data_IF_817675024880
#
_entry.id   IF_817675024880
#
_cell.length_a   1.000
_cell.length_b   1.000
_cell.length_c   1.000
_cell.angle_alpha   90.00
_cell.angle_beta   90.00
_cell.angle_gamma   90.00
#
_symmetry.space_group_name_H-M   'P 1'
#
loop_
_entity.id
_entity.type
_entity.pdbx_description
1 polymer ?
#
# COMPACT_ATOMS: atom_id res chain seq x y z
N UNK A 1 -13.75 56.00 -32.68
CA UNK A 1 -12.52 55.71 -32.32
C UNK A 1 -11.51 54.77 -31.28
N UNK A 2 -12.17 53.52 -30.71
CA UNK A 2 -11.36 53.38 -29.29
C UNK A 2 -9.78 52.86 -29.36
N UNK A 3 -8.97 53.49 -28.64
CA UNK A 3 -7.41 53.88 -29.14
C UNK A 3 -7.30 51.95 -28.73
N UNK A 4 -6.76 51.85 -30.22
CA UNK A 4 -6.00 50.36 -30.61
C UNK A 4 -4.55 50.10 -29.58
N UNK A 5 -4.07 51.17 -28.57
CA UNK A 5 -3.43 50.92 -27.61
C UNK A 5 -4.14 50.02 -26.26
N UNK A 6 -5.46 50.07 -26.45
CA UNK A 6 -6.10 49.92 -25.46
C UNK A 6 -6.56 48.29 -25.30
N UNK A 7 -6.31 47.60 -26.65
CA UNK A 7 -6.78 46.29 -26.46
C UNK A 7 -5.60 45.24 -27.01
N UNK A 8 -4.24 46.04 -26.84
CA UNK A 8 -3.42 45.74 -26.59
C UNK A 8 -2.65 45.13 -25.10
N UNK A 9 -2.70 46.07 -24.45
CA UNK A 9 -2.11 46.37 -23.17
C UNK A 9 -3.47 44.61 -22.27
N UNK A 10 -5.10 44.99 -22.78
CA UNK A 10 -5.27 43.64 -21.78
C UNK A 10 -5.15 41.96 -22.83
N UNK A 11 -4.48 41.91 -23.95
CA UNK A 11 -4.38 40.88 -24.24
C UNK A 11 -2.83 40.52 -23.90
N UNK A 12 -2.22 41.56 -23.29
CA UNK A 12 -0.98 41.11 -22.98
C UNK A 12 -1.19 40.51 -21.10
N UNK A 13 -2.24 41.35 -20.42
CA UNK A 13 -2.75 40.64 -18.93
C UNK A 13 -3.69 39.37 -19.17
N UNK A 14 -4.35 39.52 -20.19
CA UNK A 14 -5.15 38.04 -20.21
C UNK A 14 -3.96 36.92 -20.43
N UNK A 15 -3.02 37.02 -21.08
CA UNK A 15 -2.10 35.55 -21.68
C UNK A 15 -1.07 35.64 -19.73
N UNK A 16 -0.48 36.47 -19.32
CA UNK A 16 -0.01 36.54 -18.03
C UNK A 16 -1.07 35.60 -16.94
N UNK A 17 -2.21 36.00 -17.34
CA UNK A 17 -3.33 35.55 -16.36
C UNK A 17 -3.42 34.37 -16.90
N UNK A 18 -2.79 33.33 -17.73
CA UNK A 18 -2.89 32.23 -18.30
C UNK A 18 -1.75 31.43 -18.03
N UNK A 19 -0.66 32.51 -17.50
CA UNK A 19 0.54 31.86 -17.04
C UNK A 19 0.47 31.77 -14.85
N UNK A 20 -0.16 32.54 -14.90
CA UNK A 20 -0.54 32.63 -13.63
C UNK A 20 -1.73 31.70 -13.09
N UNK A 21 -2.22 30.47 -14.18
CA UNK A 21 -2.90 29.68 -13.60
C UNK A 21 -2.47 28.24 -13.05
N UNK A 22 -1.47 28.07 -13.51
CA UNK A 22 -0.35 27.12 -13.57
C UNK A 22 0.27 27.34 -11.45
N UNK A 23 -0.08 28.53 -11.22
CA UNK A 23 0.16 28.78 -9.69
C UNK A 23 -0.86 28.17 -8.76
N UNK A 24 -1.79 27.25 -8.98
CA UNK A 24 -2.99 26.85 -7.86
C UNK A 24 -2.64 25.58 -8.10
N UNK A 25 -1.52 24.21 -8.70
CA UNK A 25 -1.58 23.43 -8.34
C UNK A 25 -0.93 23.28 -7.15
N UNK A 26 -1.51 22.56 -5.70
CA UNK A 26 -0.60 22.54 -4.50
C UNK A 26 0.67 21.75 -5.14
N UNK A 27 2.01 22.48 -4.46
CA UNK A 27 3.26 22.23 -4.82
C UNK A 27 3.46 20.40 -4.26
N UNK A 28 2.64 19.58 -3.33
CA UNK A 28 3.22 18.67 -2.97
C UNK A 28 1.63 17.64 -2.56
N UNK A 29 1.62 16.56 -2.68
CA UNK A 29 1.11 15.14 -2.83
C UNK A 29 0.74 15.14 -1.43
N UNK A 30 1.71 15.20 -0.34
CA UNK A 30 1.17 14.15 0.90
C UNK A 30 1.66 14.72 2.12
N UNK A 31 3.36 15.43 1.94
CA UNK A 31 3.39 15.85 2.94
C UNK A 31 4.34 17.18 2.69
N UNK A 32 3.45 18.52 3.19
CA UNK A 32 3.12 19.86 2.77
C UNK A 32 4.27 20.32 3.67
N UNK A 33 5.37 19.69 4.78
CA UNK A 33 6.44 20.23 5.23
C UNK A 33 7.17 20.07 4.42
N UNK A 34 7.51 19.36 3.64
CA UNK A 34 8.66 18.83 2.63
C UNK A 34 9.59 19.79 2.24
N UNK A 35 10.83 19.98 2.38
CA UNK A 35 11.51 21.17 2.23
C UNK A 35 12.14 21.06 0.75
N UNK A 36 11.63 22.57 0.36
CA UNK A 36 11.56 22.76 -1.63
C UNK A 36 12.22 22.55 -2.38
N UNK A 37 13.62 22.60 -1.70
CA UNK A 37 14.93 21.91 -1.72
C UNK A 37 14.84 20.43 -2.67
N UNK A 38 14.02 19.66 -1.90
CA UNK A 38 13.82 18.59 -2.01
C UNK A 38 12.93 17.81 -3.41
N UNK A 39 12.28 18.89 -3.16
CA UNK A 39 10.75 18.48 -4.18
C UNK A 39 11.31 19.17 -5.50
N UNK A 40 12.28 20.20 -5.54
CA UNK A 40 12.76 20.65 -6.85
C UNK A 40 14.03 19.69 -7.25
N UNK A 41 15.11 19.16 -6.29
CA UNK A 41 15.65 17.78 -6.67
C UNK A 41 15.12 17.02 -6.96
N UNK A 42 13.63 16.26 -6.81
CA UNK A 42 13.27 15.41 -6.83
C UNK A 42 12.21 15.63 -8.86
N UNK A 43 11.47 16.63 -9.03
CA UNK A 43 11.23 16.98 -10.41
C UNK A 43 12.69 17.37 -11.24
N UNK A 44 13.59 17.48 -10.99
CA UNK A 44 14.51 17.58 -11.88
C UNK A 44 15.10 15.78 -12.37
N UNK A 45 15.48 15.42 -11.84
CA UNK A 45 15.64 14.32 -11.65
C UNK A 45 14.39 13.13 -12.59
N UNK A 46 13.33 13.16 -12.18
CA UNK A 46 12.13 13.17 -13.03
C UNK A 46 12.21 13.42 -14.26
N UNK A 47 12.51 14.80 -14.47
CA UNK A 47 12.70 15.47 -16.00
C UNK A 47 13.86 14.86 -16.92
N UNK A 48 14.96 15.27 -16.20
CA UNK A 48 16.17 14.68 -16.79
C UNK A 48 15.89 13.31 -17.18
N UNK A 49 15.25 12.30 -16.43
CA UNK A 49 14.97 10.60 -16.97
C UNK A 49 14.22 10.65 -18.11
N UNK A 50 13.24 12.00 -18.38
CA UNK A 50 12.23 11.91 -19.36
C UNK A 50 12.90 12.08 -20.35
N UNK A 51 13.60 13.13 -20.66
CA UNK A 51 14.38 13.32 -21.70
C UNK A 51 15.31 12.12 -21.93
N UNK A 52 15.75 11.94 -21.20
CA UNK A 52 16.76 10.25 -21.01
C UNK A 52 15.78 9.62 -21.94
N UNK A 53 14.69 9.37 -21.72
CA UNK A 53 13.62 8.13 -22.04
C UNK A 53 13.41 8.58 -23.43
N UNK A 54 12.79 10.04 -24.06
CA UNK A 54 12.63 10.33 -24.85
C UNK A 54 13.43 9.98 -26.31
N UNK A 55 14.88 10.58 -26.09
CA UNK A 55 15.68 10.20 -26.83
C UNK A 55 15.91 8.88 -26.79
N UNK A 56 15.77 8.24 -26.28
CA UNK A 56 15.69 6.40 -26.22
C UNK A 56 15.22 5.69 -27.23
N UNK A 57 13.33 6.50 -27.03
CA UNK A 57 12.17 5.59 -27.27
C UNK A 57 12.14 5.37 -28.66
N UNK A 58 12.64 6.56 -29.67
CA UNK A 58 12.54 6.88 -30.76
C UNK A 58 12.44 4.92 -31.88
N UNK A 59 13.54 4.39 -31.28
CA UNK A 59 13.56 3.26 -31.39
C UNK A 59 13.30 1.94 -31.00
N UNK A 60 12.82 1.98 -30.25
CA UNK A 60 12.57 0.98 -29.19
C UNK A 60 10.92 0.71 -29.54
N UNK A 61 10.45 -0.54 -29.42
CA UNK A 61 9.54 -1.46 -29.65
C UNK A 61 8.74 -1.36 -28.39
N UNK A 62 7.47 -1.48 -28.32
CA UNK A 62 6.55 -1.33 -27.44
C UNK A 62 6.98 -1.79 -26.00
N UNK A 63 7.47 -3.46 -25.95
CA UNK A 63 7.83 -3.95 -25.20
C UNK A 63 8.85 -3.25 -24.07
N UNK A 64 9.91 -3.02 -25.03
CA UNK A 64 11.29 -2.16 -24.38
C UNK A 64 10.68 -0.97 -23.67
N UNK A 65 9.90 -0.19 -24.33
CA UNK A 65 9.14 1.22 -23.89
C UNK A 65 8.97 1.02 -22.56
N UNK A 66 8.04 -0.51 -22.31
CA UNK A 66 7.25 -0.36 -21.09
C UNK A 66 8.34 -1.02 -20.32
N UNK A 67 9.63 -1.65 -20.44
CA UNK A 67 10.53 -2.22 -19.30
C UNK A 67 10.83 -0.70 -19.24
N UNK A 68 11.32 0.13 -19.88
CA UNK A 68 12.06 1.71 -19.58
C UNK A 68 11.30 2.35 -18.73
N UNK A 69 10.18 2.43 -18.73
CA UNK A 69 9.31 2.63 -17.97
C UNK A 69 9.24 2.78 -16.41
N UNK A 70 9.07 1.06 -16.64
CA UNK A 70 9.43 0.38 -15.20
C UNK A 70 10.68 0.73 -14.59
N UNK A 71 12.11 0.55 -15.39
CA UNK A 71 13.14 0.39 -14.31
C UNK A 71 13.23 2.17 -14.33
N UNK A 72 12.54 2.79 -14.98
CA UNK A 72 12.55 4.26 -14.32
C UNK A 72 11.77 4.50 -13.05
N UNK A 73 10.92 3.75 -12.66
CA UNK A 73 9.64 3.96 -12.02
C UNK A 73 10.56 3.10 -10.78
N UNK A 74 11.09 1.82 -10.87
CA UNK A 74 11.93 1.79 -10.00
C UNK A 74 13.10 2.65 -9.09
N UNK A 75 14.11 3.80 -9.93
CA UNK A 75 14.76 4.75 -9.58
C UNK A 75 14.26 5.47 -9.22
N UNK A 76 13.02 6.41 -9.05
CA UNK A 76 12.39 7.07 -8.47
C UNK A 76 12.06 6.70 -7.10
N UNK A 77 11.45 5.19 -7.32
CA UNK A 77 11.02 4.08 -5.66
C UNK A 77 12.26 4.06 -4.63
N UNK A 78 13.61 4.48 -5.10
CA UNK A 78 14.92 4.27 -5.06
C UNK A 78 15.60 6.07 -4.57
N UNK A 79 15.09 6.65 -4.72
CA UNK A 79 15.18 8.13 -4.69
C UNK A 79 14.95 8.57 -3.23
N UNK A 80 15.90 8.97 -2.88
CA UNK A 80 15.81 9.43 -0.59
C UNK A 80 15.78 7.96 0.16
N UNK A 81 16.40 7.05 -0.23
CA UNK A 81 16.26 5.79 0.14
C UNK A 81 17.59 5.76 1.57
N UNK A 82 18.27 6.74 1.07
CA UNK A 82 19.32 7.35 2.12
C UNK A 82 18.66 7.45 3.50
N UNK A 83 17.67 8.53 3.15
CA UNK A 83 17.39 8.89 4.38
C UNK A 83 16.19 7.77 5.02
N UNK A 84 16.09 6.64 4.56
CA UNK A 84 14.85 5.71 5.64
C UNK A 84 15.98 4.43 5.61
N UNK A 85 17.32 4.42 4.94
CA UNK A 85 18.17 3.37 5.41
C UNK A 85 18.39 3.39 7.04
N UNK A 86 18.93 4.38 7.77
CA UNK A 86 18.97 4.68 8.70
C UNK A 86 17.50 4.09 9.67
N UNK A 87 16.80 4.36 9.38
CA UNK A 87 15.15 3.96 9.40
C UNK A 87 15.27 2.13 9.72
N UNK A 88 15.27 1.61 8.95
CA UNK A 88 15.40 0.21 9.30
C UNK A 88 16.54 -0.32 9.65
N UNK A 89 17.74 0.66 10.26
CA UNK A 89 18.93 -0.04 10.93
C UNK A 89 17.94 0.47 11.94
N UNK A 90 18.05 1.52 12.75
CA UNK A 90 17.44 1.96 14.23
C UNK A 90 16.29 0.91 14.29
N UNK A 91 15.27 0.48 13.71
CA UNK A 91 13.76 -0.63 13.94
C UNK A 91 14.56 -2.13 14.27
N UNK A 92 15.57 -2.01 13.43
CA UNK A 92 16.10 -3.41 13.49
C UNK A 92 16.93 -3.59 15.19
N UNK A 93 17.27 -2.59 15.61
CA UNK A 93 18.77 -2.80 16.96
C UNK A 93 18.13 -2.35 18.02
N UNK A 94 16.50 -1.04 17.94
CA UNK A 94 16.02 -0.48 18.85
C UNK A 94 14.82 -1.00 19.69
N UNK A 95 14.31 -2.14 19.10
CA UNK A 95 12.65 -2.91 19.57
C UNK A 95 12.82 -3.52 20.44
N UNK A 96 11.74 -3.64 21.16
CA UNK A 96 10.97 -4.37 22.40
C UNK A 96 10.47 -5.71 21.53
N UNK A 97 11.62 -6.75 21.87
CA UNK A 97 11.17 -7.97 21.39
C UNK A 97 9.92 -8.79 22.08
N UNK A 98 9.61 -8.66 23.16
CA UNK A 98 8.46 -9.38 23.79
C UNK A 98 7.06 -8.13 23.26
N UNK A 99 6.98 -7.36 23.05
CA UNK A 99 5.92 -6.66 22.30
C UNK A 99 5.96 -6.92 21.36
N UNK A 100 7.10 -7.32 20.72
CA UNK A 100 6.27 -6.99 19.19
C UNK A 100 5.97 -8.81 18.67
N UNK A 101 6.87 -9.35 19.55
CA UNK A 101 6.09 -10.90 19.25
C UNK A 101 4.38 -11.13 19.42
N UNK A 102 4.15 -10.13 20.61
CA UNK A 102 2.35 -9.85 20.83
C UNK A 102 1.80 -8.76 19.72
N UNK A 103 2.57 -7.75 19.04
CA UNK A 103 1.69 -7.28 17.47
C UNK A 103 1.75 -8.31 16.99
N UNK A 104 3.11 -9.21 16.24
CA UNK A 104 3.08 -10.00 15.37
C UNK A 104 2.06 -11.25 15.00
N UNK A 105 1.54 -11.49 16.52
CA UNK A 105 0.27 -12.41 17.12
C UNK A 105 -1.06 -11.89 16.49
N UNK A 106 -1.13 -10.37 16.57
CA UNK A 106 -1.99 -9.77 16.21
C UNK A 106 -2.27 -9.47 14.43
N UNK A 107 -1.33 -9.52 14.08
CA UNK A 107 -1.29 -9.73 12.85
C UNK A 107 -0.71 -8.58 12.43
N UNK A 108 0.06 -7.70 12.91
CA UNK A 108 0.85 -6.91 12.51
C UNK A 108 2.13 -7.40 11.74
N UNK A 109 2.89 -6.67 10.36
CA UNK A 109 3.89 -7.04 9.87
C UNK A 109 4.78 -6.92 10.81
N UNK A 110 6.21 -7.20 10.24
CA UNK A 110 7.71 -7.38 11.28
C UNK A 110 7.97 -5.86 11.69
N UNK A 111 7.90 -5.34 10.20
CA UNK A 111 8.49 -4.00 10.60
C UNK A 111 7.42 -3.44 11.60
N UNK A 112 6.20 -2.61 11.07
CA UNK A 112 5.15 -2.12 11.88
C UNK A 112 5.34 -2.67 13.25
N UNK A 113 5.26 -3.50 14.14
CA UNK A 113 5.67 -4.21 14.86
C UNK A 113 6.43 -4.31 15.77
N UNK A 114 8.08 -3.80 15.40
CA UNK A 114 9.15 -3.47 15.76
C UNK A 114 8.70 -1.53 15.62
N UNK A 115 8.42 -0.86 14.99
CA UNK A 115 8.20 0.18 14.48
C UNK A 115 7.88 0.81 15.49
N UNK A 116 6.57 0.42 15.87
CA UNK A 116 5.42 0.93 17.39
C UNK A 116 6.01 0.65 18.36
N UNK A 117 7.27 -0.25 19.08
CA UNK A 117 7.74 -0.23 19.99
C UNK A 117 9.15 0.48 20.08
N UNK A 118 9.29 1.73 19.41
CA UNK A 118 10.78 2.60 19.31
C UNK A 118 10.34 3.38 20.47
N UNK A 119 11.02 4.29 21.02
CA UNK A 119 11.13 5.43 21.37
C UNK A 119 10.54 6.71 20.74
N UNK A 120 9.44 7.40 21.33
CA UNK A 120 8.52 8.47 20.85
C UNK A 120 9.30 9.64 19.64
N UNK A 121 10.52 10.15 20.27
CA UNK A 121 11.60 10.63 19.21
C UNK A 121 11.51 10.39 18.25
N UNK A 122 12.18 8.50 18.22
CA UNK A 122 12.30 7.93 16.70
C UNK A 122 11.50 7.07 16.24
N UNK A 123 9.93 7.24 16.59
CA UNK A 123 9.24 6.81 16.02
C UNK A 123 8.81 8.53 15.12
N UNK A 124 8.99 9.82 15.61
CA UNK A 124 7.99 10.99 15.27
C UNK A 124 9.53 10.98 13.73
N UNK A 125 11.14 10.81 14.17
CA UNK A 125 11.94 11.04 13.13
C UNK A 125 11.60 10.20 12.01
N UNK A 126 11.45 8.84 11.98
CA UNK A 126 11.00 8.24 11.18
C UNK A 126 10.14 8.10 10.54
N UNK A 127 8.68 8.86 10.79
CA UNK A 127 7.65 9.10 10.03
C UNK A 127 7.87 10.21 9.34
N UNK A 128 8.76 11.16 9.58
CA UNK A 128 9.42 12.52 8.94
C UNK A 128 9.78 12.23 7.85
N UNK A 129 10.74 11.25 8.10
CA UNK A 129 12.03 10.80 6.90
C UNK A 129 11.19 9.51 5.92
N UNK A 130 10.12 9.20 6.19
CA UNK A 130 9.08 7.87 5.36
C UNK A 130 8.03 9.04 4.49
N UNK A 131 7.80 10.12 5.49
CA UNK A 131 6.72 11.05 4.36
C UNK A 131 7.57 11.62 3.42
N UNK A 132 8.88 12.42 3.84
CA UNK A 132 9.66 12.85 2.97
C UNK A 132 10.58 12.35 1.74
N UNK A 133 10.95 10.86 1.81
CA UNK A 133 11.11 9.75 0.64
C UNK A 133 9.76 9.62 0.24
N UNK A 134 8.69 9.36 -0.07
CA UNK A 134 7.10 9.19 -0.12
C UNK A 134 6.59 10.04 -0.99
N UNK A 135 6.93 11.71 -0.57
CA UNK A 135 6.47 12.92 -1.13
C UNK A 135 7.93 12.85 -2.10
N UNK A 136 8.99 12.50 -2.31
CA UNK A 136 9.89 12.69 -3.18
C UNK A 136 10.06 11.94 -4.43
N UNK A 137 9.51 10.45 -4.13
CA UNK A 137 8.91 9.99 -5.00
C UNK A 137 7.98 10.04 -5.94
N UNK A 138 6.85 10.69 -5.46
CA UNK A 138 5.66 11.10 -5.84
C UNK A 138 6.42 12.26 -6.95
N UNK A 139 7.06 13.31 -6.44
CA UNK A 139 7.72 14.59 -7.62
C UNK A 139 8.51 14.02 -8.22
N UNK A 140 9.37 12.82 -8.21
CA UNK A 140 10.12 11.73 -9.29
C UNK A 140 8.63 11.75 -10.53
N UNK A 141 8.39 10.81 -10.20
CA UNK A 141 7.10 10.55 -10.99
C UNK A 141 6.19 11.28 -11.53
N UNK A 142 6.09 12.47 -11.40
CA UNK A 142 5.44 13.82 -11.65
C UNK A 142 6.17 14.33 -12.85
N UNK A 143 7.96 14.83 -12.43
CA UNK A 143 8.57 15.02 -13.20
C UNK A 143 8.98 14.32 -13.99
N UNK A 144 8.86 12.95 -14.35
CA UNK A 144 8.96 12.05 -15.81
C UNK A 144 7.91 11.83 -16.12
N UNK A 145 6.50 13.03 -16.25
CA UNK A 145 5.23 13.45 -16.78
C UNK A 145 4.35 12.46 -16.89
N UNK A 146 4.48 11.61 -15.45
CA UNK A 146 3.61 10.78 -14.96
C UNK A 146 1.81 12.17 -14.59
N UNK A 147 0.96 12.38 -15.12
CA UNK A 147 -0.02 12.74 -14.39
C UNK A 147 -0.54 13.53 -12.97
N UNK A 148 -0.70 14.21 -12.72
CA UNK A 148 -1.08 14.67 -10.98
C UNK A 148 -2.64 13.44 -10.99
N UNK A 149 -3.14 13.63 -12.07
CA UNK A 149 -4.40 13.08 -11.66
C UNK A 149 -4.23 11.45 -11.57
N UNK A 150 -3.43 10.61 -12.33
CA UNK A 150 -2.51 9.54 -12.47
C UNK A 150 -2.19 9.05 -10.81
N UNK A 151 -1.02 9.90 -10.28
CA UNK A 151 -0.69 10.03 -9.10
C UNK A 151 -1.66 9.20 -7.76
N UNK A 152 -2.47 10.51 -7.71
CA UNK A 152 -3.57 11.09 -6.86
C UNK A 152 -4.63 9.57 -7.02
N UNK A 153 -5.25 9.41 -8.46
CA UNK A 153 -5.44 8.23 -8.37
C UNK A 153 -4.86 7.17 -7.84
N UNK A 154 -4.08 6.97 -7.94
CA UNK A 154 -3.35 5.34 -7.58
C UNK A 154 -2.86 5.79 -6.16
N UNK A 155 -2.57 7.16 -5.35
CA UNK A 155 -2.74 7.05 -4.25
C UNK A 155 -3.97 6.75 -3.49
N UNK A 156 -5.12 6.79 -4.08
CA UNK A 156 -6.20 6.67 -3.25
C UNK A 156 -6.37 5.00 -3.62
N UNK A 157 -5.88 4.76 -4.48
CA UNK A 157 -5.87 2.91 -4.76
C UNK A 157 -5.20 2.21 -3.34
N UNK A 158 -3.96 2.84 -3.01
CA UNK A 158 -2.85 2.73 -2.04
C UNK A 158 -3.53 2.61 -0.79
N UNK A 159 -4.86 3.59 -0.64
CA UNK A 159 -5.19 3.33 0.84
C UNK A 159 -6.40 2.32 1.21
N UNK A 160 -7.07 2.57 -0.12
CA UNK A 160 -7.44 0.63 0.77
C UNK A 160 -7.03 -0.37 0.47
N UNK A 161 -5.58 -0.60 -0.29
CA UNK A 161 -4.79 -2.28 0.05
C UNK A 161 -4.05 -2.12 0.64
N UNK A 162 -3.90 -0.95 1.64
CA UNK A 162 -2.94 -0.98 2.85
C UNK A 162 -3.43 -0.15 3.67
N UNK A 163 -3.63 -0.40 5.12
CA UNK A 163 -4.08 0.42 6.13
C UNK A 163 -3.07 1.22 6.65
N UNK A 164 -1.88 0.86 6.80
CA UNK A 164 -0.82 1.46 7.05
C UNK A 164 -0.17 2.46 5.98
N UNK A 165 -0.71 2.28 4.94
CA UNK A 165 -0.40 3.24 3.69
C UNK A 165 -1.47 4.49 4.12
N UNK A 166 -2.73 3.77 4.70
CA UNK A 166 -3.45 4.71 4.27
C UNK A 166 -3.49 6.06 5.91
N UNK A 167 -3.21 5.45 7.13
CA UNK A 167 -2.68 5.96 8.28
C UNK A 167 -1.72 7.13 7.77
N UNK A 168 -0.29 6.72 7.03
CA UNK A 168 0.44 7.21 6.61
C UNK A 168 -0.02 9.05 5.72
N UNK A 169 -0.58 8.27 4.67
CA UNK A 169 -0.99 9.45 3.97
C UNK A 169 -2.24 10.25 4.71
N UNK A 170 -2.78 9.69 5.59
CA UNK A 170 -4.06 10.19 5.86
C UNK A 170 -3.77 11.15 7.11
N UNK A 171 -2.42 10.65 8.34
CA UNK A 171 -2.75 10.93 9.65
C UNK A 171 -1.74 11.15 9.87
N UNK A 172 -0.90 10.95 9.57
CA UNK A 172 0.93 11.44 9.45
C UNK A 172 1.30 12.25 8.92
N UNK A 173 1.88 11.88 7.61
CA UNK A 173 2.27 13.33 6.50
C UNK A 173 1.41 14.76 6.71
N UNK A 174 0.26 14.35 6.82
CA UNK A 174 -0.71 15.71 6.98
C UNK A 174 -0.51 16.55 7.87
N UNK A 175 -0.61 16.25 9.09
CA UNK A 175 -0.59 16.47 10.40
C UNK A 175 0.98 17.15 11.12
N UNK A 176 0.49 18.76 11.06
CA UNK A 176 1.28 19.73 11.94
C UNK A 176 1.62 19.00 12.81
N UNK A 177 0.88 18.36 14.39
CA UNK A 177 1.06 18.19 15.75
C UNK A 177 1.33 17.09 15.54
N UNK A 178 1.42 15.94 15.43
CA UNK A 178 2.36 14.83 14.97
C UNK A 178 1.83 13.82 16.07
N UNK A 179 0.95 13.93 16.85
CA UNK A 179 0.33 13.43 17.96
C UNK A 179 -1.30 12.91 17.56
N UNK A 180 -1.21 12.67 16.48
CA UNK A 180 -2.95 12.34 16.11
C UNK A 180 -2.58 10.80 16.34
N UNK A 181 -1.68 9.88 16.25
CA UNK A 181 -2.17 8.48 16.97
C UNK A 181 -0.93 8.31 17.66
N UNK A 182 -0.99 7.77 19.01
CA UNK A 182 0.07 7.51 20.11
C UNK A 182 0.27 6.37 19.99
N UNK A 183 1.07 6.20 18.84
CA UNK A 183 2.07 4.98 18.30
C UNK A 183 2.89 4.61 19.95
N UNK A 184 3.65 5.22 20.67
CA UNK A 184 3.96 4.71 21.60
C UNK A 184 3.53 3.89 22.45
N UNK A 185 1.96 4.28 22.98
CA UNK A 185 1.35 4.27 23.66
C UNK A 185 0.97 2.30 23.09
N UNK A 186 1.07 2.44 21.95
CA UNK A 186 -0.04 1.14 21.27
C UNK A 186 1.60 0.58 21.73
N UNK A 187 2.92 0.35 21.50
CA UNK A 187 4.13 -0.48 21.51
C UNK A 187 4.69 -0.96 22.46
N UNK A 188 4.70 0.39 23.56
CA UNK A 188 5.40 -0.24 24.90
C UNK A 188 4.32 -0.38 26.05
N UNK A 189 3.31 -0.39 25.76
CA UNK A 189 1.97 -1.05 26.60
C UNK A 189 1.05 -1.99 26.32
N UNK A 190 2.02 -2.88 25.29
CA UNK A 190 1.43 -3.94 24.66
C UNK A 190 0.21 -4.56 25.41
N UNK A 191 1.45 -5.20 26.25
CA UNK A 191 0.72 -6.52 27.72
C UNK A 191 -0.43 -5.89 28.63
N UNK A 192 -0.03 -4.31 28.95
CA UNK A 192 -1.56 -3.76 29.58
C UNK A 192 -2.57 -4.17 29.11
N UNK A 193 -2.64 -3.75 28.07
CA UNK A 193 -3.56 -3.84 26.93
C UNK A 193 -4.43 -5.34 26.24
N UNK A 194 -3.86 -5.78 26.51
CA UNK A 194 -3.45 -7.27 25.52
C UNK A 194 -3.46 -8.53 26.84
N UNK A 195 -3.37 -8.22 27.86
CA UNK A 195 -3.53 -9.50 28.48
C UNK A 195 -5.31 -10.48 28.79
N UNK A 196 -6.18 -9.69 28.74
CA UNK A 196 -7.24 -10.35 28.97
C UNK A 196 -7.69 -10.96 27.86
N UNK A 197 -7.01 -10.62 26.48
CA UNK A 197 -7.64 -11.14 25.02
C UNK A 197 -6.29 -12.00 24.75
N UNK A 198 -5.65 -12.47 25.50
CA UNK A 198 -3.97 -13.69 25.19
C UNK A 198 -4.71 -15.11 24.51
N UNK A 199 -5.80 -15.46 25.04
CA UNK A 199 -6.85 -16.27 24.45
C UNK A 199 -7.21 -16.33 22.64
N UNK A 200 -7.99 -15.09 22.57
CA UNK A 200 -8.56 -14.56 21.37
C UNK A 200 -7.33 -14.14 20.15
N UNK A 201 -6.22 -14.08 21.01
CA UNK A 201 -4.78 -13.52 19.85
C UNK A 201 -4.33 -15.02 19.67
N UNK A 202 -3.85 -15.76 20.61
CA UNK A 202 -3.54 -16.56 20.69
C UNK A 202 -3.94 -17.79 19.06
N UNK A 203 -5.54 -17.46 19.48
CA UNK A 203 -6.61 -18.75 18.54
C UNK A 203 -6.46 -17.46 17.07
N UNK A 204 -6.20 -16.78 16.94
CA UNK A 204 -6.35 -16.02 15.27
C UNK A 204 -4.99 -16.01 15.06
N UNK A 205 -4.11 -16.18 16.00
CA UNK A 205 -2.49 -16.58 15.08
C UNK A 205 -2.77 -17.57 15.21
N UNK A 206 -2.77 -18.79 15.64
CA UNK A 206 -3.13 -20.05 15.08
C UNK A 206 -3.56 -20.62 13.70
N UNK A 207 -4.81 -20.07 13.71
CA UNK A 207 -6.08 -20.07 12.51
C UNK A 207 -5.58 -19.50 11.23
N UNK A 208 -4.53 -18.35 11.70
CA UNK A 208 -3.63 -17.53 10.78
C UNK A 208 -2.77 -18.20 10.16
N UNK A 209 -2.20 -18.97 10.65
CA UNK A 209 -0.90 -19.80 10.29
C UNK A 209 -1.25 -20.94 9.59
N UNK A 210 -2.36 -21.70 10.64
CA UNK A 210 -2.76 -22.84 9.78
C UNK A 210 -3.65 -22.73 8.49
N UNK A 211 -4.20 -21.64 7.93
CA UNK A 211 -5.34 -21.46 7.40
C UNK A 211 -4.46 -21.40 5.72
N UNK A 212 -3.21 -20.50 6.50
CA UNK A 212 -2.71 -19.58 5.08
C UNK A 212 -1.67 -21.05 4.60
N UNK A 213 -1.14 -21.73 5.49
CA UNK A 213 -0.34 -23.33 4.60
C UNK A 213 -1.59 -23.70 3.99
N UNK A 214 -2.57 -24.51 4.72
CA UNK A 214 -3.42 -24.76 3.62
C UNK A 214 -3.51 -24.33 2.35
N UNK A 215 -3.90 -22.84 2.48
CA UNK A 215 -4.39 -21.91 1.34
C UNK A 215 -3.44 -22.16 0.19
N UNK A 216 -1.92 -22.14 0.79
CA UNK A 216 -0.32 -22.10 0.14
C UNK A 216 -1.15 -23.42 -0.99
N UNK A 217 -0.71 -24.35 0.04
CA UNK A 217 -0.75 -25.76 -0.86
C UNK A 217 -1.76 -26.47 -1.70
N UNK A 218 -3.34 -25.54 -1.14
CA UNK A 218 -4.23 -25.63 -2.37
C UNK A 218 -4.00 -25.04 -3.56
N UNK A 219 -3.53 -23.74 -3.33
CA UNK A 219 -3.10 -22.99 -4.65
C UNK A 219 -2.06 -23.81 -5.09
N UNK A 220 -0.90 -24.16 -5.20
CA UNK A 220 0.25 -24.73 -5.76
C UNK A 220 0.02 -25.84 -5.94
N UNK A 221 -1.11 -26.86 -5.49
CA UNK A 221 -1.23 -28.13 -6.41
C UNK A 221 -2.33 -27.71 -7.35
N UNK A 222 -3.05 -27.23 -7.64
CA UNK A 222 -3.76 -26.45 -8.52
C UNK A 222 -3.16 -26.02 -9.65
N UNK A 223 -1.85 -24.90 -9.33
CA UNK A 223 -1.45 -24.53 -10.54
C UNK A 223 -0.61 -25.75 -11.53
N UNK A 224 -0.07 -26.52 -10.10
CA UNK A 224 0.75 -27.70 -10.93
C UNK A 224 -0.10 -28.21 -11.98
N UNK A 225 -1.35 -28.63 -11.65
CA UNK A 225 -2.54 -29.15 -12.14
C UNK A 225 -2.64 -28.77 -13.60
N UNK A 226 -3.36 -27.54 -13.44
CA UNK A 226 -3.24 -26.85 -14.57
C UNK A 226 -2.14 -27.07 -15.66
N UNK A 227 -1.13 -26.59 -15.05
CA UNK A 227 -0.10 -26.66 -15.77
C UNK A 227 0.31 -28.37 -16.30
N UNK A 228 -0.06 -29.46 -15.91
CA UNK A 228 -0.34 -30.88 -16.35
C UNK A 228 -1.64 -30.52 -17.33
N UNK A 229 -2.63 -30.26 -17.07
CA UNK A 229 -3.62 -30.27 -18.05
C UNK A 229 -3.48 -29.27 -19.63
N UNK A 230 -2.62 -28.17 -19.78
CA UNK A 230 -2.43 -27.38 -20.77
C UNK A 230 -1.18 -28.10 -21.13
N UNK A 231 -0.11 -28.92 -20.49
CA UNK A 231 1.03 -30.09 -21.22
C UNK A 231 0.34 -31.19 -22.05
N UNK A 232 -0.59 -31.33 -21.54
CA UNK A 232 -1.20 -32.80 -22.09
C UNK A 232 -2.24 -32.39 -22.99
N UNK A 233 -2.64 -31.52 -23.26
CA UNK A 233 -3.11 -30.57 -24.42
C UNK A 233 -2.76 -29.89 -25.84
N UNK A 234 -2.77 -30.21 -26.88
CA UNK A 234 -2.24 -29.88 -27.99
C UNK A 234 -3.41 -28.40 -28.11
N UNK A 235 -2.40 -27.58 -27.29
CA UNK A 235 -3.56 -25.67 -27.06
C UNK A 235 -2.49 -24.87 -28.65
N UNK A 236 -2.36 -25.60 -29.58
CA UNK A 236 -1.72 -25.04 -30.83
C UNK A 236 -2.90 -25.49 -31.89
N UNK A 237 -4.14 -26.49 -31.50
CA UNK A 237 -5.12 -27.01 -32.09
C UNK A 237 -6.16 -25.85 -31.41
N UNK A 238 -7.34 -24.61 -32.48
CA UNK A 238 -8.00 -23.93 -32.12
C UNK A 238 -8.91 -24.62 -31.64
N UNK A 239 -9.16 -25.81 -31.73
CA UNK A 239 -10.52 -26.71 -31.49
C UNK A 239 -10.44 -27.24 -29.74
N UNK A 240 -8.97 -27.56 -29.64
CA UNK A 240 -8.58 -27.97 -28.33
C UNK A 240 -8.60 -26.64 -27.05
N UNK A 241 -7.57 -25.58 -27.71
CA UNK A 241 -7.98 -24.49 -27.13
C UNK A 241 -9.17 -24.47 -26.08
N UNK A 242 -10.12 -23.89 -26.75
CA UNK A 242 -11.18 -23.04 -26.16
C UNK A 242 -11.55 -24.03 -24.69
N UNK A 243 -11.81 -25.27 -24.99
CA UNK A 243 -12.50 -26.54 -23.95
C UNK A 243 -11.26 -26.48 -23.28
N UNK A 244 -9.61 -26.06 -23.35
CA UNK A 244 -8.95 -26.61 -22.16
C UNK A 244 -8.89 -24.97 -21.23
N UNK A 245 -9.54 -23.89 -22.06
CA UNK A 245 -9.22 -23.18 -21.06
C UNK A 245 -10.43 -22.93 -20.28
N UNK A 246 -11.75 -23.54 -20.82
CA UNK A 246 -13.25 -23.39 -19.70
C UNK A 246 -12.45 -24.58 -18.60
N UNK A 247 -12.31 -25.58 -18.98
CA UNK A 247 -11.71 -26.70 -17.76
C UNK A 247 -10.83 -26.08 -16.78
N UNK A 248 -9.76 -25.61 -17.35
CA UNK A 248 -8.99 -24.39 -16.37
C UNK A 248 -9.66 -23.79 -15.43
N UNK A 249 -10.00 -22.63 -16.07
CA UNK A 249 -10.92 -21.79 -15.50
C UNK A 249 -12.14 -21.83 -14.53
N UNK A 250 -12.31 -23.15 -14.77
CA UNK A 250 -13.50 -24.07 -13.66
C UNK A 250 -13.04 -24.66 -12.38
N UNK A 251 -11.61 -25.12 -12.72
CA UNK A 251 -10.88 -26.06 -11.68
C UNK A 251 -10.29 -24.39 -11.21
N UNK A 252 -9.70 -23.52 -11.30
CA UNK A 252 -9.14 -22.27 -10.74
C UNK A 252 -10.25 -21.97 -9.59
N UNK A 253 -11.33 -21.26 -10.90
CA UNK A 253 -12.92 -20.65 -9.63
C UNK A 253 -13.03 -21.76 -8.67
N UNK A 254 -13.34 -23.21 -8.96
CA UNK A 254 -13.55 -24.12 -7.87
C UNK A 254 -12.55 -24.10 -6.37
N UNK A 255 -11.41 -23.76 -6.68
CA UNK A 255 -10.24 -23.95 -6.12
C UNK A 255 -10.28 -22.67 -5.18
N UNK A 256 -10.78 -21.22 -5.71
CA UNK A 256 -10.72 -19.84 -5.42
C UNK A 256 -11.65 -19.80 -4.60
N UNK A 257 -13.25 -20.49 -4.49
CA UNK A 257 -14.05 -20.60 -3.62
C UNK A 257 -13.97 -21.30 -2.40
N UNK A 258 -13.06 -22.43 -2.80
CA UNK A 258 -12.55 -23.15 -1.23
C UNK A 258 -11.56 -22.32 -0.71
N UNK A 259 -10.63 -21.81 -1.08
CA UNK A 259 -10.00 -20.34 -0.54
C UNK A 259 -10.56 -19.40 0.03
N UNK A 260 -11.74 -18.55 -0.20
CA UNK A 260 -12.62 -17.88 0.20
C UNK A 260 -13.23 -18.55 1.49
N UNK A 261 -13.76 -19.91 1.62
CA UNK A 261 -13.92 -20.61 2.99
C UNK A 261 -13.33 -20.72 3.84
N UNK A 262 -11.71 -20.59 3.58
CA UNK A 262 -10.69 -20.90 4.68
C UNK A 262 -10.76 -19.24 5.18
N UNK A 263 -10.52 -18.39 4.28
CA UNK A 263 -10.28 -17.02 4.60
C UNK A 263 -11.56 -16.11 5.49
N UNK A 264 -12.99 -17.00 5.49
CA UNK A 264 -13.65 -16.53 6.28
C UNK A 264 -13.70 -16.94 7.85
N UNK A 265 -13.00 -18.40 7.67
CA UNK A 265 -12.52 -18.36 9.27
C UNK A 265 -11.36 -17.96 9.84
N UNK A 266 -10.68 -17.22 8.91
CA UNK A 266 -9.52 -16.18 9.61
C UNK A 266 -9.90 -14.86 9.71
N UNK A 267 -10.86 -14.70 8.98
CA UNK A 267 -11.45 -13.31 9.22
C UNK A 267 -12.83 -13.43 10.40
N UNK A 268 -13.13 -14.40 10.75
CA UNK A 268 -13.84 -14.64 11.74
C UNK A 268 -13.25 -14.64 12.79
N UNK A 269 -11.88 -15.09 13.51
CA UNK A 269 -10.93 -15.33 14.43
C UNK A 269 -10.28 -13.80 14.41
N UNK A 270 -10.27 -13.55 13.37
CA UNK A 270 -9.75 -11.67 13.56
C UNK A 270 -10.54 -10.59 14.32
N UNK A 271 -11.96 -10.82 13.62
CA UNK A 271 -13.62 -10.35 14.30
C UNK A 271 -13.52 -10.48 15.72
N UNK A 272 -13.39 -12.05 16.29
CA UNK A 272 -13.47 -11.63 17.45
C UNK A 272 -12.11 -10.80 18.49
N UNK A 273 -10.88 -11.37 17.76
CA UNK A 273 -9.65 -11.14 18.70
C UNK A 273 -9.45 -9.16 18.95
N UNK A 274 -9.98 -8.22 17.23
CA UNK A 274 -10.39 -7.04 17.45
C UNK A 274 -11.70 -6.47 18.27
N UNK A 275 -12.29 -7.75 18.32
CA UNK A 275 -13.48 -6.88 19.24
C UNK A 275 -13.13 -6.74 20.58
N UNK A 276 -12.17 -7.94 21.20
CA UNK A 276 -11.25 -8.13 22.31
C UNK A 276 -10.47 -6.95 22.75
N UNK A 277 -9.89 -7.10 21.80
CA UNK A 277 -8.40 -5.97 22.22
C UNK A 277 -8.50 -4.30 21.91
N UNK A 278 -9.48 -4.19 21.14
CA UNK A 278 -9.62 -2.83 20.58
C UNK A 278 -10.52 -1.43 21.35
N UNK A 279 -11.15 -2.33 22.31
CA UNK A 279 -11.66 -1.78 23.34
C UNK A 279 -10.71 -1.08 24.66
N UNK A 280 -9.78 -2.56 25.03
CA UNK A 280 -8.62 -2.23 25.76
C UNK A 280 -7.68 -1.10 25.57
N UNK A 281 -7.58 -1.25 24.26
CA UNK A 281 -6.62 -0.41 23.65
C UNK A 281 -7.15 1.09 23.61
N UNK A 282 -8.53 1.02 23.76
CA UNK A 282 -9.01 2.34 23.69
C UNK A 282 -9.24 3.05 25.30
N UNK A 283 -8.95 1.91 26.16
CA UNK A 283 -9.18 2.34 27.73
C UNK A 283 -7.77 2.73 27.94
N UNK A 284 -6.67 2.17 27.46
CA UNK A 284 -4.98 2.32 28.18
C UNK A 284 -4.79 3.31 27.05
N UNK A 285 -4.54 3.40 25.67
CA UNK A 285 -4.00 4.39 24.76
C UNK A 285 -4.80 5.33 23.91
N UNK A 286 -6.30 5.51 24.27
CA UNK A 286 -7.25 6.43 24.14
C UNK A 286 -7.90 6.32 22.09
N UNK A 287 -9.00 6.84 21.82
CA UNK A 287 -9.41 6.26 20.57
C UNK A 287 -8.51 6.47 19.00
N UNK A 288 -7.65 7.39 19.33
CA UNK A 288 -6.78 7.55 18.05
C UNK A 288 -5.79 6.17 18.07
N UNK A 289 -5.55 5.54 18.93
CA UNK A 289 -4.85 4.41 19.08
C UNK A 289 -4.88 3.23 18.66
N UNK A 290 -6.30 3.50 19.28
CA UNK A 290 -7.39 1.85 18.87
C UNK A 290 -8.11 1.85 17.57
N UNK A 291 -8.15 3.50 16.95
CA UNK A 291 -8.43 3.66 15.30
C UNK A 291 -7.80 2.97 14.60
N UNK A 292 -6.29 3.77 15.07
CA UNK A 292 -5.11 3.62 13.94
C UNK A 292 -4.93 1.99 13.86
N UNK A 293 -4.73 1.33 15.00
CA UNK A 293 -4.81 -0.11 15.13
C UNK A 293 -5.69 -1.17 14.51
N UNK A 294 -7.09 -0.25 14.48
CA UNK A 294 -8.29 -0.59 13.64
C UNK A 294 -7.90 -0.44 12.42
N UNK A 295 -7.49 0.61 11.99
CA UNK A 295 -7.09 0.58 9.93
C UNK A 295 -6.04 -0.24 10.00
N UNK A 296 -4.97 -0.17 10.65
CA UNK A 296 -3.70 -0.75 10.17
C UNK A 296 -3.86 -2.61 9.88
N UNK A 297 -5.04 -2.94 11.15
CA UNK A 297 -5.40 -4.56 11.11
C UNK A 297 -6.30 -5.19 9.82
N UNK A 298 -7.40 -3.99 9.44
CA UNK A 298 -8.81 -4.31 8.96
C UNK A 298 -8.41 -3.97 7.45
N UNK A 299 -8.04 -3.03 7.03
CA UNK A 299 -7.98 -2.09 5.93
C UNK A 299 -6.71 -3.07 5.22
N UNK A 300 -7.33 -3.67 3.62
CA UNK A 300 -6.48 -4.73 3.22
C UNK A 300 -6.03 -5.67 3.49
N UNK A 301 -6.68 -6.16 4.68
CA UNK A 301 -6.64 -7.43 5.13
C UNK A 301 -6.10 -8.79 4.47
N UNK A 302 -7.29 -9.07 3.45
CA UNK A 302 -6.89 -10.01 2.68
C UNK A 302 -5.96 -9.96 1.45
N UNK A 303 -5.75 -8.44 1.14
CA UNK A 303 -4.27 -8.08 0.50
C UNK A 303 -3.29 -8.45 0.97
N UNK A 304 -3.11 -8.29 2.33
CA UNK A 304 -1.68 -8.83 2.91
C UNK A 304 -1.72 -10.42 2.99
N UNK A 305 -2.91 -10.79 3.52
CA UNK A 305 -2.61 -11.94 3.69
C UNK A 305 -2.23 -12.59 2.20
N UNK A 306 -2.67 -12.48 1.32
CA UNK A 306 -2.64 -13.38 0.46
C UNK A 306 -1.16 -12.87 -0.99
N UNK A 307 -0.81 -14.07 -1.66
CA UNK A 307 0.56 -13.57 -2.59
C UNK A 307 0.06 -12.92 -3.58
N UNK A 308 0.66 -11.85 -3.86
CA UNK A 308 0.62 -11.50 -5.20
C UNK A 308 -0.23 -12.08 -6.12
N UNK A 309 0.16 -13.35 -6.90
CA UNK A 309 -0.25 -14.22 -7.73
C UNK A 309 -1.49 -14.44 -7.09
N UNK A 310 -2.20 -15.05 -6.17
CA UNK A 310 -3.49 -15.40 -5.27
C UNK A 310 -4.36 -14.36 -5.52
N UNK A 311 -3.47 -12.88 -5.26
CA UNK A 311 -4.23 -11.89 -5.39
C UNK A 311 -4.74 -11.35 -6.77
N UNK A 312 -3.74 -11.63 -7.45
CA UNK A 312 -3.96 -11.13 -9.13
C UNK A 312 -5.52 -12.35 -9.59
N UNK A 313 -5.16 -13.79 -9.36
CA UNK A 313 -5.95 -14.77 -9.42
C UNK A 313 -7.82 -14.56 -8.90
N UNK A 314 -7.68 -13.91 -8.37
CA UNK A 314 -8.76 -13.59 -7.58
C UNK A 314 -9.59 -12.55 -8.58
N UNK A 315 -8.91 -11.84 -8.93
CA UNK A 315 -9.38 -10.50 -9.42
C UNK A 315 -9.32 -10.86 -10.98
N UNK A 316 -8.59 -11.67 -11.77
CA UNK A 316 -9.02 -11.78 -12.92
C UNK A 316 -10.26 -13.02 -13.48
N UNK A 317 -10.66 -13.94 -12.36
CA UNK A 317 -11.54 -14.39 -12.30
C UNK A 317 -12.92 -13.60 -11.57
N UNK A 318 -12.81 -12.86 -11.29
CA UNK A 318 -13.60 -11.98 -10.71
C UNK A 318 -14.32 -13.40 -9.31
N UNK A 319 -13.57 -13.87 -8.19
CA UNK A 319 -14.06 -14.40 -7.09
C UNK A 319 -13.91 -13.65 -6.12
N UNK A 320 -15.23 -12.94 -5.77
CA UNK A 320 -15.77 -12.30 -4.41
C UNK A 320 -14.82 -12.97 -3.11
N UNK A 321 -14.20 -11.81 -2.37
CA UNK A 321 -13.76 -12.37 -0.89
C UNK A 321 -15.76 -12.67 -0.14
N UNK A 322 -15.75 -13.66 0.54
CA UNK A 322 -16.76 -13.90 1.92
C UNK A 322 -17.04 -12.67 2.45
N UNK A 323 -18.60 -12.73 2.48
CA UNK A 323 -19.23 -11.54 2.89
C UNK A 323 -18.87 -11.44 4.33
N UNK A 324 -18.64 -11.97 5.37
CA UNK A 324 -17.90 -11.87 6.81
C UNK A 324 -16.47 -11.27 6.64
N UNK A 325 -15.51 -11.18 5.63
CA UNK A 325 -14.18 -10.72 5.38
C UNK A 325 -14.47 -8.75 4.64
N UNK A 326 -15.63 -9.13 3.32
CA UNK A 326 -16.48 -7.95 3.42
C UNK A 326 -16.84 -6.68 4.50
N UNK A 327 -17.60 -7.64 5.43
CA UNK A 327 -18.45 -6.34 6.40
C UNK A 327 -17.22 -6.21 7.26
N UNK A 328 -16.44 -6.92 7.27
CA UNK A 328 -15.16 -6.35 7.97
C UNK A 328 -14.50 -5.13 8.12
N UNK A 329 -15.03 -4.69 6.96
CA UNK A 329 -14.38 -3.05 6.41
C UNK A 329 -15.23 -2.15 5.85
N UNK A 330 -16.42 -2.57 6.24
CA UNK A 330 -17.35 -1.64 5.80
C UNK A 330 -18.12 -0.65 7.19
N UNK A 331 -17.18 -0.83 8.07
CA UNK A 331 -16.95 -0.03 9.30
C UNK A 331 -16.27 1.02 9.29
N UNK A 332 -15.47 0.97 8.56
CA UNK A 332 -14.15 1.24 8.67
C UNK A 332 -13.95 2.95 8.03
#
# INVERSE_FOLDING_TARGET
MVPTHIVAIFFFLFNFASVCIEAKRKPYFIYQYAPNQYIRAARYYGRSAYADYLVKSENMTMEERQNTISDFLELCNDLGWEYVKNVTEVVNHSFNKNETEILMKIGLDDFLARFLTLDDELVQSNVEQICLKTEMQLQCQLGFGESRTAILYRLQKLKKYDGNMQLLLEKDCNNKTRKAVNYPCMGHHVMEWTKDCMKEIDEYNKTRIELNQQIIDLHLKTIQHTDQIIKNSNISDEKLFIPTKIVVENLLKKVLHEITGLESKKCRALGEMTKCILPHLTETCGPNASEALRVSLLVGYLNRERSEALNQAFKALYVDADPICIAMHTDI
#
